data_IF_067285325672
#
_entry.id   IF_067285325672
#
_cell.length_a   1.000
_cell.length_b   1.000
_cell.length_c   1.000
_cell.angle_alpha   90.00
_cell.angle_beta   90.00
_cell.angle_gamma   90.00
#
_symmetry.space_group_name_H-M   'P 1'
#
loop_
_entity.id
_entity.type
_entity.pdbx_description
1 polymer ?
#
# COMPACT_ATOMS: atom_id res chain seq x y z
N UNK A 1 5.90 5.57 13.58
CA UNK A 1 5.20 5.49 11.71
C UNK A 1 4.73 4.22 11.64
N UNK A 2 5.37 3.32 11.63
CA UNK A 2 5.15 1.78 11.09
C UNK A 2 3.71 1.45 11.79
N UNK A 3 3.65 1.90 13.24
CA UNK A 3 2.78 1.11 13.21
C UNK A 3 0.85 2.01 13.43
N UNK A 4 1.01 3.44 12.92
CA UNK A 4 0.11 4.03 12.37
C UNK A 4 -0.04 3.73 10.86
N UNK A 5 1.09 3.24 9.88
CA UNK A 5 1.11 2.70 8.88
C UNK A 5 0.10 1.41 9.01
N UNK A 6 0.75 0.24 10.21
CA UNK A 6 -0.16 -0.83 9.91
C UNK A 6 -1.73 -1.07 10.79
N UNK A 7 -1.91 0.76 11.75
CA UNK A 7 -3.24 0.42 11.65
C UNK A 7 -4.03 1.06 10.42
N UNK A 8 -3.75 1.32 9.40
CA UNK A 8 -4.44 1.97 7.90
C UNK A 8 -4.32 0.67 7.12
N UNK A 9 -2.88 -0.37 7.03
CA UNK A 9 -3.51 -1.73 6.32
C UNK A 9 -2.20 -2.52 7.00
N UNK A 10 -2.98 -3.25 7.50
CA UNK A 10 -1.71 -4.51 8.03
C UNK A 10 -0.74 -5.21 7.04
N UNK A 11 -0.83 -5.21 5.66
CA UNK A 11 -0.12 -5.44 4.45
C UNK A 11 1.09 -4.11 4.22
N UNK A 12 0.85 -2.60 4.58
CA UNK A 12 1.65 -2.01 4.44
C UNK A 12 3.51 -1.61 4.90
N UNK A 13 3.82 -2.11 4.48
CA UNK A 13 5.13 -1.66 5.45
C UNK A 13 5.71 -0.37 5.04
N UNK A 14 6.39 0.18 5.76
CA UNK A 14 6.72 1.87 5.62
C UNK A 14 8.33 1.84 5.25
N UNK A 15 8.68 2.45 4.30
CA UNK A 15 10.08 2.90 3.87
C UNK A 15 10.32 3.99 4.24
N UNK A 16 9.68 5.09 4.15
CA UNK A 16 10.37 6.61 4.63
C UNK A 16 9.32 7.47 3.99
N UNK A 17 9.69 8.42 5.03
CA UNK A 17 8.57 9.82 4.52
C UNK A 17 9.66 10.51 4.23
N UNK A 18 9.34 12.57 3.66
CA UNK A 18 9.48 13.56 3.74
C UNK A 18 8.65 14.17 3.88
N UNK A 19 9.11 15.28 4.44
CA UNK A 19 8.26 16.95 5.16
C UNK A 19 8.84 17.66 4.17
N UNK A 20 7.57 17.89 3.72
CA UNK A 20 8.05 19.83 2.65
C UNK A 20 6.79 20.51 3.43
N UNK A 21 7.36 21.39 3.59
CA UNK A 21 6.81 22.12 4.51
C UNK A 21 5.95 22.11 5.59
N UNK A 22 4.31 22.16 5.50
CA UNK A 22 3.43 21.59 6.21
C UNK A 22 3.00 19.77 5.70
N UNK A 23 3.29 19.20 5.06
CA UNK A 23 3.04 18.13 4.23
C UNK A 23 3.90 16.77 4.82
N UNK A 24 3.15 15.96 5.14
CA UNK A 24 4.00 14.73 5.39
C UNK A 24 3.65 13.82 4.16
N UNK A 25 4.71 13.34 3.60
CA UNK A 25 4.64 12.39 2.43
C UNK A 25 5.26 11.23 2.88
N UNK A 26 4.41 10.00 3.16
CA UNK A 26 4.58 9.01 3.64
C UNK A 26 5.15 7.68 2.16
N UNK A 27 5.97 7.25 2.09
CA UNK A 27 6.25 6.00 1.14
C UNK A 27 5.87 4.79 1.86
N UNK A 28 5.32 4.01 1.20
CA UNK A 28 4.46 2.46 1.85
C UNK A 28 4.98 1.84 0.64
N UNK A 29 5.47 0.43 0.85
CA UNK A 29 5.00 -0.62 -0.18
C UNK A 29 4.16 -1.54 0.30
N UNK A 30 3.17 -2.07 -0.56
CA UNK A 30 2.44 -3.32 -0.16
C UNK A 30 2.75 -4.87 0.35
N UNK A 31 3.07 -5.54 0.68
CA UNK A 31 3.80 -6.43 0.86
C UNK A 31 2.40 -7.78 0.45
N UNK A 32 1.42 -7.27 0.20
CA UNK A 32 0.22 -8.28 -0.80
C UNK A 32 0.99 -8.80 -2.13
N UNK A 33 1.09 -9.32 -2.53
CA UNK A 33 1.82 -10.69 -3.59
C UNK A 33 0.77 -10.58 -4.72
N UNK A 34 -1.00 -10.73 -4.40
CA UNK A 34 -1.92 -10.87 -4.61
C UNK A 34 -3.56 -10.24 -3.95
N UNK A 35 -3.61 -9.99 -4.89
CA UNK A 35 -5.19 -8.98 -4.75
C UNK A 35 -6.50 -9.43 -5.60
N UNK A 36 -7.34 -10.20 -4.69
CA UNK A 36 -8.59 -10.31 -5.26
C UNK A 36 -9.55 -9.67 -5.81
N UNK A 37 -9.39 -9.15 -7.18
CA UNK A 37 -10.28 -8.26 -7.47
C UNK A 37 -12.41 -8.44 -7.29
N UNK A 38 -12.78 -7.42 -6.46
CA UNK A 38 -14.08 -7.33 -5.96
C UNK A 38 -14.80 -7.64 -6.77
N UNK A 39 -14.70 -7.05 -7.98
CA UNK A 39 -16.01 -7.39 -9.53
C UNK A 39 -16.05 -8.40 -9.75
N UNK A 40 -14.69 -9.24 -10.36
CA UNK A 40 -15.02 -10.43 -11.11
C UNK A 40 -14.42 -11.60 -10.11
N UNK A 41 -13.79 -11.04 -8.87
CA UNK A 41 -13.25 -12.30 -7.80
C UNK A 41 -11.89 -12.78 -8.86
N UNK A 42 -11.57 -12.30 -9.98
CA UNK A 42 -9.87 -12.86 -9.94
C UNK A 42 -8.96 -12.52 -9.29
N UNK A 43 -7.70 -13.21 -9.10
CA UNK A 43 -6.90 -12.60 -8.28
C UNK A 43 -5.85 -11.96 -9.38
N UNK A 44 -5.64 -10.73 -8.96
CA UNK A 44 -4.71 -10.49 -9.81
C UNK A 44 -2.96 -9.58 -9.11
N UNK A 45 -1.91 -10.23 -9.74
CA UNK A 45 -0.57 -9.66 -9.25
C UNK A 45 0.06 -8.48 -9.41
N UNK A 46 -1.14 -7.93 -9.41
CA UNK A 46 -0.85 -5.98 -9.62
C UNK A 46 -0.56 -5.58 -11.34
N UNK A 47 -1.19 -6.12 -12.28
CA UNK A 47 -1.06 -5.94 -13.63
C UNK A 47 -2.52 -6.24 -14.20
N UNK A 48 -3.64 -5.42 -14.01
CA UNK A 48 -4.83 -5.37 -14.61
C UNK A 48 -3.91 -4.54 -16.17
N UNK A 49 -3.52 -5.42 -16.95
CA UNK A 49 -3.35 -4.81 -18.57
C UNK A 49 -4.09 -6.24 -19.67
N UNK A 50 -4.99 -6.09 -19.62
CA UNK A 50 -4.72 -6.61 -21.42
C UNK A 50 -6.23 -6.32 -22.59
#
# INVERSE_FOLDING_TARGET
MDEFIKMLDKNLEYKNHEIIDDTIYIKVESNRKELKCPFCGQTSTKVHSH
#
